data_IF_146522433793
#
_entry.id   IF_146522433793
#
_cell.length_a   1.000
_cell.length_b   1.000
_cell.length_c   1.000
_cell.angle_alpha   90.00
_cell.angle_beta   90.00
_cell.angle_gamma   90.00
#
_symmetry.space_group_name_H-M   'P 1'
#
loop_
_entity.id
_entity.type
_entity.pdbx_description
1 polymer ?
#
# COMPACT_ATOMS: atom_id res chain seq x y z
N UNK A 1 -7.51 24.53 -3.78
CA UNK A 1 -6.45 23.42 -4.38
C UNK A 1 -6.74 23.56 -5.77
N UNK A 2 -5.54 23.53 -6.06
CA UNK A 2 -4.94 23.14 -7.79
C UNK A 2 -5.09 21.91 -8.38
N UNK A 3 -5.45 21.55 -9.50
CA UNK A 3 -5.06 19.91 -10.03
C UNK A 3 -3.31 20.02 -9.86
N UNK A 4 -2.43 20.50 -10.17
CA UNK A 4 -1.08 20.70 -9.43
C UNK A 4 -0.99 20.09 -7.95
N UNK A 5 -1.74 20.88 -6.74
CA UNK A 5 -1.40 20.99 -5.74
C UNK A 5 -1.73 19.40 -5.44
N UNK A 6 -2.69 19.01 -5.77
CA UNK A 6 -3.16 17.80 -5.49
C UNK A 6 -2.10 16.46 -5.60
N UNK A 7 -1.89 16.63 -7.43
CA UNK A 7 -0.57 15.90 -7.58
C UNK A 7 0.95 15.67 -6.64
N UNK A 8 1.00 17.19 -6.24
CA UNK A 8 2.25 17.37 -5.38
C UNK A 8 1.70 16.22 -4.10
N UNK A 9 0.80 16.44 -3.63
CA UNK A 9 0.24 15.77 -2.24
C UNK A 9 0.15 14.31 -2.57
N UNK A 10 -0.20 14.33 -3.45
CA UNK A 10 -0.13 12.77 -4.17
C UNK A 10 0.80 11.60 -4.29
N UNK A 11 1.85 12.95 -5.19
CA UNK A 11 3.29 12.13 -5.21
C UNK A 11 4.03 12.38 -3.68
N UNK A 12 3.60 13.30 -2.62
CA UNK A 12 4.00 13.00 -1.34
C UNK A 12 3.83 12.01 -0.37
N UNK A 13 2.41 12.17 -0.52
CA UNK A 13 1.56 10.79 -0.07
C UNK A 13 2.57 9.21 -0.17
N UNK A 14 2.60 9.01 -1.34
CA UNK A 14 2.87 8.25 -2.11
C UNK A 14 4.38 7.66 -1.53
N UNK A 15 4.94 8.65 -1.51
CA UNK A 15 6.85 8.57 -0.95
C UNK A 15 6.69 7.90 0.62
N UNK A 16 5.98 8.86 1.59
CA UNK A 16 5.74 8.65 2.66
C UNK A 16 5.43 6.63 2.80
N UNK A 17 4.34 7.19 2.18
CA UNK A 17 3.47 5.22 2.22
C UNK A 17 4.81 4.29 2.27
N UNK A 18 5.24 4.39 0.97
CA UNK A 18 6.61 3.27 0.41
C UNK A 18 7.99 3.41 1.59
N UNK A 19 8.22 4.48 2.26
CA UNK A 19 9.04 4.52 3.78
C UNK A 19 8.37 3.97 4.38
N UNK A 20 7.27 3.91 4.90
CA UNK A 20 6.31 3.08 6.12
C UNK A 20 6.50 1.71 5.93
N UNK A 21 5.93 1.57 4.63
CA UNK A 21 6.46 -0.23 4.15
C UNK A 21 8.16 -0.64 4.14
N UNK A 22 8.89 -0.03 3.88
CA UNK A 22 10.05 -0.24 4.37
C UNK A 22 10.14 -0.22 5.93
N UNK A 23 9.75 0.53 6.53
CA UNK A 23 10.09 0.33 7.92
C UNK A 23 9.09 -0.73 8.47
N UNK A 24 7.81 -1.53 8.34
CA UNK A 24 7.28 -1.99 8.43
C UNK A 24 7.88 -3.35 8.08
N UNK A 25 8.72 -4.21 7.19
CA UNK A 25 9.65 -4.93 6.78
C UNK A 25 10.28 -5.06 8.00
N UNK A 26 10.96 -4.18 8.41
CA UNK A 26 12.08 -4.76 9.61
C UNK A 26 11.82 -4.28 10.95
N UNK A 27 10.34 -4.20 11.09
CA UNK A 27 9.83 -4.28 12.46
C UNK A 27 9.37 -6.08 12.82
N UNK A 28 9.67 -6.07 14.18
CA UNK A 28 8.38 -6.69 14.61
C UNK A 28 7.07 -6.43 14.26
N UNK A 29 6.10 -7.97 13.90
CA UNK A 29 4.74 -7.41 13.45
C UNK A 29 3.84 -7.26 14.67
N UNK A 30 4.02 -7.19 15.40
CA UNK A 30 3.31 -7.37 16.47
C UNK A 30 3.77 -5.91 17.42
N UNK A 31 4.68 -5.22 17.04
CA UNK A 31 4.96 -3.86 18.20
C UNK A 31 4.04 -3.24 18.05
N UNK A 32 4.00 -1.99 19.09
CA UNK A 32 3.10 -0.84 18.90
C UNK A 32 3.61 -0.10 18.07
N UNK A 33 4.61 -0.16 17.37
CA UNK A 33 5.29 0.54 16.63
C UNK A 33 5.02 0.23 15.05
N UNK A 34 4.98 -1.42 14.77
CA UNK A 34 4.15 -1.70 13.32
C UNK A 34 3.00 -1.09 13.66
N UNK A 35 2.33 -1.09 14.55
CA UNK A 35 0.62 -1.16 14.44
C UNK A 35 0.45 0.38 13.99
N UNK A 36 1.51 1.18 14.94
CA UNK A 36 1.12 2.55 14.34
C UNK A 36 1.61 2.81 13.39
N UNK A 37 2.65 2.39 12.45
CA UNK A 37 3.17 2.63 11.08
C UNK A 37 1.96 1.86 9.99
N UNK A 38 1.18 0.88 10.20
CA UNK A 38 0.29 0.83 9.47
C UNK A 38 -0.75 1.60 9.45
N UNK A 39 -1.20 2.61 10.89
CA UNK A 39 -2.56 3.00 10.62
C UNK A 39 -2.18 4.45 9.88
N UNK A 40 -0.76 4.84 9.71
CA UNK A 40 -0.45 6.12 9.21
C UNK A 40 -0.54 5.60 7.30
N UNK A 41 -0.15 4.40 7.30
CA UNK A 41 -0.22 3.78 5.91
C UNK A 41 -2.09 3.52 5.61
N UNK A 42 -2.84 3.40 6.34
CA UNK A 42 -4.15 3.08 6.53
C UNK A 42 -4.49 5.24 6.23
N UNK A 43 -4.30 5.99 6.99
CA UNK A 43 -4.87 7.26 6.88
C UNK A 43 -4.54 8.07 5.06
N UNK A 44 -3.08 7.47 4.95
CA UNK A 44 -2.43 7.90 3.63
C UNK A 44 -3.09 7.73 3.18
N UNK A 45 -3.54 5.81 2.61
CA UNK A 45 -4.79 5.56 1.72
C UNK A 45 -5.68 6.52 1.55
N UNK A 46 -5.95 6.65 2.93
CA UNK A 46 -7.75 7.43 2.74
C UNK A 46 -7.95 8.82 2.04
N UNK A 47 -6.25 9.86 2.97
CA UNK A 47 -6.15 10.68 1.72
C UNK A 47 -6.19 11.22 0.39
N UNK A 48 -5.08 9.78 -0.12
CA UNK A 48 -5.03 9.46 -1.35
C UNK A 48 -6.69 9.02 -2.13
N UNK A 49 -7.35 8.25 -1.75
CA UNK A 49 -8.86 8.15 -1.85
C UNK A 49 -9.55 9.68 -1.89
N UNK A 50 -9.61 10.63 -1.31
CA UNK A 50 -10.25 11.78 -0.83
C UNK A 50 -9.52 12.81 -1.67
N UNK A 51 -8.37 12.56 -2.73
CA UNK A 51 -7.58 13.37 -3.78
C UNK A 51 -8.26 13.00 -4.88
N UNK A 52 -8.05 11.41 -4.79
CA UNK A 52 -8.33 11.42 -6.29
C UNK A 52 -9.92 10.31 -6.47
N UNK A 53 -10.69 10.19 -6.17
CA UNK A 53 -11.78 9.65 -6.15
C UNK A 53 -11.99 7.96 -6.41
N UNK A 54 -10.84 7.56 -6.04
CA UNK A 54 -10.21 6.16 -5.94
C UNK A 54 -10.05 5.67 -4.94
N UNK A 55 -10.65 4.36 -4.48
CA UNK A 55 -10.56 3.52 -3.35
C UNK A 55 -9.68 3.08 -3.40
N UNK A 56 -9.14 1.82 -4.55
CA UNK A 56 -7.90 1.58 -5.01
C UNK A 56 -6.91 1.79 -5.02
N UNK A 57 -6.19 3.32 -5.20
CA UNK A 57 -5.40 4.24 -5.73
C UNK A 57 -3.93 3.72 -5.47
N UNK A 58 -3.87 2.99 -3.89
CA UNK A 58 -2.36 2.20 -3.72
C UNK A 58 -2.63 0.84 -3.17
N UNK A 59 -4.07 0.15 -3.46
CA UNK A 59 -4.07 -1.14 -3.50
C UNK A 59 -3.63 -2.20 -4.65
N UNK A 60 -4.38 -1.76 -6.20
CA UNK A 60 -3.28 -2.43 -6.61
C UNK A 60 -1.67 -2.72 -6.96
N UNK A 61 -1.18 -1.58 -6.16
CA UNK A 61 0.35 -2.06 -6.06
C UNK A 61 0.50 -3.11 -4.85
N UNK A 62 -0.89 -3.29 -3.95
CA UNK A 62 -0.25 -4.57 -2.86
C UNK A 62 -0.93 -5.69 -2.75
N UNK A 63 -1.08 -6.29 -4.37
CA UNK A 63 -1.55 -7.60 -4.72
C UNK A 63 0.20 -8.04 -4.79
N UNK A 64 -0.09 -9.00 -3.89
CA UNK A 64 1.42 -10.28 -3.53
C UNK A 64 1.18 -10.64 -5.47
N UNK A 65 2.38 -11.20 -6.26
CA UNK A 65 2.36 -11.67 -7.33
C UNK A 65 2.27 -13.55 -7.05
N UNK A 66 0.85 -13.82 -6.17
CA UNK A 66 0.70 -15.09 -6.01
C UNK A 66 -0.41 -15.70 -7.14
N UNK A 67 -0.91 -15.14 -7.31
CA UNK A 67 -1.44 -15.25 -8.97
C UNK A 67 -0.53 -15.85 -9.84
N UNK A 68 1.14 -15.93 -9.64
CA UNK A 68 2.01 -16.58 -10.92
C UNK A 68 2.47 -18.22 -10.05
N UNK A 69 1.69 -19.00 -9.40
CA UNK A 69 2.02 -20.43 -9.34
C UNK A 69 0.94 -21.02 -10.09
N UNK A 70 1.33 -21.26 -11.36
CA UNK A 70 -0.03 -22.23 -12.09
C UNK A 70 -1.20 -23.46 -10.99
N UNK A 71 -1.82 -23.52 -11.23
CA UNK A 71 -1.68 -24.81 -10.39
C UNK A 71 -1.05 -26.01 -11.32
N UNK A 72 -0.39 -26.82 -10.48
CA UNK A 72 0.05 -27.86 -11.16
C UNK A 72 -0.51 -29.05 -11.22
N UNK A 73 -1.25 -29.02 -12.62
CA UNK A 73 -2.19 -29.76 -12.97
C UNK A 73 -1.47 -31.56 -13.21
N UNK A 74 -1.85 -32.28 -12.66
CA UNK A 74 -2.03 -33.25 -12.63
C UNK A 74 -0.45 -34.75 -13.06
N UNK A 75 -0.68 -35.40 -11.77
CA UNK A 75 0.07 -36.73 -11.60
C UNK A 75 -1.22 -37.40 -11.33
N UNK A 76 -1.86 -38.16 -12.02
CA UNK A 76 -3.22 -39.11 -11.70
C UNK A 76 -2.51 -40.11 -11.51
N UNK A 77 -2.19 -40.89 -10.39
CA UNK A 77 -2.51 -42.25 -10.49
C UNK A 77 -3.08 -43.07 -10.40
#
# INVERSE_FOLDING_TARGET
>A
MTKTDALQLLTSLSSGRAALNDVLAVLPPNSGTAHLARLVVSNIDDLATLLTGDRLHFHDAARPASHLIPPSDTNSR
#
